data_IF_856349437382
#
_entry.id   IF_856349437382
#
_cell.length_a   1.000
_cell.length_b   1.000
_cell.length_c   1.000
_cell.angle_alpha   90.00
_cell.angle_beta   90.00
_cell.angle_gamma   90.00
#
_symmetry.space_group_name_H-M   'P 1'
#
loop_
_entity.id
_entity.type
_entity.pdbx_description
1 polymer ?
#
# COMPACT_ATOMS: atom_id res chain seq x y z
N UNK A 1 -16.06 -19.71 -18.61
CA UNK A 1 -14.68 -19.57 -19.71
C UNK A 1 -14.61 -17.91 -20.09
N UNK A 2 -16.04 -17.64 -20.91
CA UNK A 2 -16.09 -16.49 -21.48
C UNK A 2 -16.06 -15.31 -21.06
N UNK A 3 -16.80 -15.27 -19.84
CA UNK A 3 -17.08 -14.21 -18.65
C UNK A 3 -15.69 -13.67 -18.18
N UNK A 4 -15.10 -14.96 -17.95
CA UNK A 4 -13.29 -14.69 -17.08
C UNK A 4 -12.32 -13.72 -17.98
N UNK A 5 -12.35 -14.22 -19.44
CA UNK A 5 -11.54 -13.92 -20.61
C UNK A 5 -11.38 -12.33 -20.52
N UNK A 6 -12.97 -12.20 -20.64
CA UNK A 6 -13.50 -10.62 -20.87
C UNK A 6 -12.96 -10.00 -20.12
N UNK A 7 -13.29 -10.42 -18.64
CA UNK A 7 -12.41 -9.28 -17.45
C UNK A 7 -10.90 -9.19 -17.46
N UNK A 8 -10.25 -10.28 -17.41
CA UNK A 8 -8.96 -10.30 -18.32
C UNK A 8 -8.43 -9.19 -18.82
N UNK A 9 -9.26 -9.38 -19.96
CA UNK A 9 -9.26 -8.35 -21.30
C UNK A 9 -9.12 -6.74 -20.56
N UNK A 10 -10.60 -6.71 -20.39
CA UNK A 10 -10.34 -4.99 -19.91
C UNK A 10 -9.69 -5.06 -19.05
N UNK A 11 -9.20 -5.43 -17.76
CA UNK A 11 -7.99 -5.36 -16.61
C UNK A 11 -6.86 -5.03 -17.45
N UNK A 12 -6.56 -5.84 -18.03
CA UNK A 12 -5.25 -5.41 -19.35
C UNK A 12 -5.07 -3.88 -20.31
N UNK A 13 -6.63 -4.20 -20.52
CA UNK A 13 -6.86 -2.92 -21.19
C UNK A 13 -6.76 -1.44 -20.45
N UNK A 14 -7.11 -1.69 -19.43
CA UNK A 14 -7.30 -0.57 -18.32
C UNK A 14 -5.74 -0.13 -17.94
N UNK A 15 -5.14 -1.26 -17.85
CA UNK A 15 -3.44 -1.46 -17.30
C UNK A 15 -2.71 -0.57 -18.55
N UNK A 16 -3.13 -0.84 -19.37
CA UNK A 16 -2.08 -0.54 -21.25
C UNK A 16 -2.74 1.05 -21.06
N UNK A 17 -3.84 1.60 -21.14
CA UNK A 17 -3.81 2.96 -21.06
C UNK A 17 -3.50 3.89 -20.08
N UNK A 18 -3.32 3.12 -18.95
CA UNK A 18 -2.87 3.66 -17.86
C UNK A 18 -1.58 3.84 -17.63
N UNK A 19 -0.64 2.97 -18.71
CA UNK A 19 0.70 3.13 -18.92
C UNK A 19 1.36 4.03 -19.94
N UNK A 20 0.07 4.90 -21.03
CA UNK A 20 0.08 5.90 -21.95
C UNK A 20 -0.39 7.29 -21.69
N UNK A 21 -1.03 7.44 -20.21
CA UNK A 21 -1.71 8.59 -20.09
C UNK A 21 -0.73 8.86 -18.39
N UNK A 22 -0.24 10.08 -18.38
CA UNK A 22 0.78 10.98 -16.95
C UNK A 22 -0.37 11.43 -16.28
N UNK A 23 -2.01 11.06 -16.66
CA UNK A 23 -2.95 11.74 -15.75
C UNK A 23 -3.77 10.75 -14.95
N UNK A 24 -2.72 9.26 -13.76
CA UNK A 24 -2.99 8.75 -13.04
C UNK A 24 -4.05 9.52 -12.24
N UNK A 25 -3.80 10.47 -11.64
CA UNK A 25 -3.67 11.01 -10.18
C UNK A 25 -5.26 11.82 -10.59
N UNK A 26 -5.93 11.83 -11.43
CA UNK A 26 -7.32 12.60 -12.18
C UNK A 26 -8.08 11.21 -11.41
N UNK A 27 -8.15 10.49 -11.84
CA UNK A 27 -8.92 9.03 -12.15
C UNK A 27 -9.13 8.18 -11.01
N UNK A 28 -8.15 8.54 -10.11
CA UNK A 28 -7.81 7.76 -8.66
C UNK A 28 -8.72 8.36 -7.71
N UNK A 29 -9.38 7.18 -6.29
CA UNK A 29 -9.69 7.99 -5.60
C UNK A 29 -8.91 8.78 -4.33
N UNK A 30 -9.21 10.31 -4.74
CA UNK A 30 -8.34 11.04 -3.61
C UNK A 30 -8.30 10.82 -2.13
N UNK A 31 -7.42 11.35 -1.57
CA UNK A 31 -7.20 11.21 0.10
C UNK A 31 -8.34 11.57 0.24
N UNK A 32 -9.00 13.12 0.16
CA UNK A 32 -10.05 13.19 1.28
C UNK A 32 -11.39 12.36 0.67
N UNK A 33 -11.67 11.56 -0.29
CA UNK A 33 -12.59 11.07 -0.52
C UNK A 33 -12.40 9.47 0.30
N UNK A 34 -11.16 8.94 0.22
CA UNK A 34 -10.87 7.75 0.93
C UNK A 34 -10.86 7.77 2.56
N UNK A 35 -10.10 8.72 2.72
CA UNK A 35 -9.50 8.51 4.26
C UNK A 35 -10.78 10.21 5.26
N UNK A 36 -11.56 9.33 6.33
CA UNK A 36 -12.46 10.74 6.53
C UNK A 36 -11.92 11.10 7.63
N UNK A 37 -11.24 10.15 8.42
CA UNK A 37 -10.51 10.76 9.88
C UNK A 37 -9.63 9.49 9.44
N UNK A 38 -8.06 10.00 10.34
CA UNK A 38 -6.88 9.87 11.00
C UNK A 38 -6.26 10.04 11.65
N UNK A 39 -6.32 9.52 12.89
CA UNK A 39 -5.43 9.82 14.02
C UNK A 39 -4.15 8.65 14.16
N UNK A 40 -2.85 9.44 14.51
CA UNK A 40 -2.10 8.88 15.00
C UNK A 40 -1.34 9.38 16.22
N UNK A 41 -0.77 8.77 17.55
CA UNK A 41 -0.15 9.20 18.49
C UNK A 41 -1.36 10.12 19.43
N UNK A 42 -2.59 9.91 19.12
CA UNK A 42 -3.94 10.60 19.73
C UNK A 42 -3.94 12.11 19.27
N UNK A 43 -2.93 12.13 18.09
CA UNK A 43 -3.19 13.74 17.35
C UNK A 43 -4.18 13.53 16.10
N UNK A 44 -4.50 14.19 15.20
CA UNK A 44 -5.28 14.27 14.11
C UNK A 44 -3.87 14.35 12.84
N UNK A 45 -4.35 13.46 11.86
CA UNK A 45 -3.48 13.24 10.56
C UNK A 45 -3.79 13.34 9.90
N UNK A 46 -2.89 14.23 8.46
CA UNK A 46 -3.57 15.23 7.41
C UNK A 46 -2.92 14.52 6.21
N UNK A 47 -3.59 14.62 5.15
CA UNK A 47 -2.92 13.99 3.96
C UNK A 47 -0.82 14.30 3.58
N UNK A 48 -1.30 15.37 4.66
CA UNK A 48 0.56 15.80 4.58
C UNK A 48 1.81 14.58 4.98
N UNK A 49 0.79 13.69 5.77
CA UNK A 49 1.61 12.60 6.74
C UNK A 49 1.56 11.24 5.79
N UNK A 50 0.94 11.52 4.42
CA UNK A 50 0.68 10.28 3.55
C UNK A 50 1.64 10.72 2.04
N UNK A 51 2.27 9.71 1.60
CA UNK A 51 2.80 9.48 0.63
C UNK A 51 1.86 9.16 -0.48
N UNK A 52 1.80 9.37 -2.04
CA UNK A 52 0.93 8.94 -2.59
C UNK A 52 1.92 8.11 -3.44
N UNK A 53 1.39 6.44 -3.90
CA UNK A 53 2.06 5.72 -4.17
C UNK A 53 1.07 5.03 -5.49
N UNK A 54 1.62 5.20 -6.94
CA UNK A 54 0.74 4.57 -7.69
C UNK A 54 0.80 3.36 -7.95
N UNK A 55 0.13 2.43 -7.50
CA UNK A 55 -0.14 0.92 -7.75
C UNK A 55 -0.92 0.22 -8.93
N UNK A 56 -0.61 -0.43 -10.41
CA UNK A 56 -1.19 -0.60 -11.06
C UNK A 56 -2.73 -1.43 -10.83
N UNK A 57 -2.47 -2.58 -10.22
CA UNK A 57 -3.59 -3.22 -9.64
C UNK A 57 -4.59 -2.52 -9.03
N UNK A 58 -4.35 -1.39 -8.28
CA UNK A 58 -5.08 -0.59 -6.85
C UNK A 58 -5.49 1.06 -7.45
N UNK A 59 -4.79 0.92 -8.17
CA UNK A 59 -4.66 2.84 -8.40
C UNK A 59 -3.95 3.30 -7.24
N UNK A 60 -4.45 4.68 -6.53
CA UNK A 60 -3.51 5.61 -5.64
C UNK A 60 -3.64 4.77 -4.79
N UNK A 61 -2.42 4.80 -3.81
CA UNK A 61 -2.20 4.11 -2.78
C UNK A 61 -1.76 5.67 -1.85
N UNK A 62 -2.31 5.25 0.11
CA UNK A 62 -2.04 6.37 0.21
C UNK A 62 -0.79 5.83 1.40
N UNK A 63 -0.10 5.87 1.59
CA UNK A 63 1.18 5.16 2.57
C UNK A 63 1.85 6.39 3.78
N UNK A 64 1.13 5.96 4.86
CA UNK A 64 1.75 6.53 6.00
C UNK A 64 3.06 6.20 6.54
N UNK A 65 3.66 7.02 6.99
CA UNK A 65 5.32 6.98 7.46
C UNK A 65 6.13 6.40 6.13
N UNK A 66 6.29 6.49 5.06
CA UNK A 66 7.26 5.84 4.28
C UNK A 66 8.48 6.50 3.81
N UNK A 67 8.93 7.71 3.81
CA UNK A 67 10.40 8.40 3.89
C UNK A 67 10.73 9.13 5.13
N UNK A 68 11.73 9.22 5.30
CA UNK A 68 12.17 10.44 5.77
C UNK A 68 12.38 10.14 7.72
N UNK A 69 11.60 10.94 8.28
CA UNK A 69 12.43 11.13 9.76
C UNK A 69 10.67 9.90 10.24
N UNK A 70 10.86 8.55 11.06
CA UNK A 70 10.34 7.50 11.73
C UNK A 70 9.35 8.31 12.20
N UNK A 71 8.15 7.99 11.90
CA UNK A 71 6.66 8.64 13.29
C UNK A 71 7.13 7.37 14.19
N UNK A 72 7.10 7.92 15.55
CA UNK A 72 7.61 6.69 16.36
C UNK A 72 6.19 6.32 17.09
N UNK A 73 5.44 5.20 17.72
CA UNK A 73 4.56 5.43 18.64
C UNK A 73 5.00 5.49 20.19
N UNK A 74 4.35 6.71 20.52
CA UNK A 74 4.66 6.94 22.08
C UNK A 74 4.34 5.68 22.93
N UNK A 75 3.46 4.99 22.62
CA UNK A 75 3.19 4.26 23.84
C UNK A 75 2.30 3.10 22.90
N UNK A 76 2.31 1.53 23.41
CA UNK A 76 1.16 0.46 22.95
C UNK A 76 0.21 0.97 23.21
N UNK A 77 -1.08 0.59 22.41
CA UNK A 77 -2.48 0.33 22.11
C UNK A 77 -3.03 1.05 21.64
N UNK A 78 -4.70 1.18 21.10
CA UNK A 78 -5.52 1.53 19.75
C UNK A 78 -5.12 3.24 20.05
N UNK A 79 -5.42 3.90 21.15
CA UNK A 79 -5.18 4.98 21.24
C UNK A 79 -3.94 5.91 20.98
N UNK A 80 -2.72 5.21 20.28
CA UNK A 80 -1.92 5.63 20.35
C UNK A 80 -1.06 5.36 18.84
N UNK A 81 -1.66 4.21 18.33
CA UNK A 81 -1.37 3.83 17.00
C UNK A 81 -2.20 4.70 15.61
N UNK A 82 -1.92 3.86 14.95
CA UNK A 82 -2.39 4.50 13.93
C UNK A 82 -4.32 4.26 13.36
N UNK A 83 -5.19 4.87 13.86
CA UNK A 83 -6.53 4.42 13.32
C UNK A 83 -7.24 5.72 12.32
N UNK A 84 -7.98 4.78 12.07
CA UNK A 84 -8.63 5.35 10.02
C UNK A 84 -9.96 5.23 10.44
N UNK A 85 -10.67 6.06 9.68
CA UNK A 85 -12.14 5.83 8.87
C UNK A 85 -11.94 5.74 7.47
N UNK A 86 -12.05 5.00 7.15
CA UNK A 86 -12.28 4.58 5.76
C UNK A 86 -13.88 4.46 4.83
N UNK A 87 -13.56 5.30 3.79
CA UNK A 87 -14.88 5.42 3.16
C UNK A 87 -14.59 5.17 1.62
N UNK A 88 -15.75 3.96 1.14
CA UNK A 88 -15.32 3.81 -0.62
C UNK A 88 -16.58 3.21 -1.07
N UNK A 89 -17.42 3.75 -2.32
CA UNK A 89 -18.65 4.24 -2.60
C UNK A 89 -18.38 2.85 -3.68
N UNK A 90 -19.07 1.83 -3.23
CA UNK A 90 -19.10 0.63 -4.43
C UNK A 90 -19.74 1.00 -6.01
N UNK A 91 -20.72 2.07 -5.95
CA UNK A 91 -21.24 2.21 -6.77
C UNK A 91 -19.96 2.91 -7.97
N UNK A 92 -19.24 3.40 -7.49
CA UNK A 92 -17.99 4.28 -8.80
C UNK A 92 -16.77 3.05 -8.72
N UNK A 93 -16.98 1.83 -8.68
CA UNK A 93 -16.04 0.76 -8.76
C UNK A 93 -16.57 0.71 -10.38
N UNK A 94 -14.80 0.60 -11.20
CA UNK A 94 -15.06 -0.09 -12.23
C UNK A 94 -15.65 -1.86 -12.00
N UNK A 95 -16.58 -1.90 -13.41
CA UNK A 95 -17.10 -3.84 -13.63
C UNK A 95 -15.95 -4.59 -13.59
N UNK A 96 -14.82 -4.26 -13.75
CA UNK A 96 -13.74 -5.21 -13.73
C UNK A 96 -13.29 -5.79 -12.62
N UNK A 97 -13.86 -4.49 -11.26
CA UNK A 97 -12.81 -5.12 -9.84
C UNK A 97 -13.72 -6.38 -9.42
N UNK A 98 -13.08 -7.11 -9.02
CA UNK A 98 -13.14 -8.29 -7.93
C UNK A 98 -13.58 -8.49 -6.85
N UNK A 99 -13.24 -7.84 -6.09
CA UNK A 99 -13.68 -7.26 -4.59
C UNK A 99 -13.61 -6.08 -3.93
N UNK A 100 -14.51 -6.38 -3.28
CA UNK A 100 -14.97 -4.41 -2.62
C UNK A 100 -14.51 -4.59 -1.37
N UNK A 101 -13.85 -3.14 -1.12
CA UNK A 101 -13.16 -2.91 0.25
C UNK A 101 -11.83 -1.81 -0.05
N UNK A 102 -11.18 -2.18 0.99
CA UNK A 102 -9.58 -1.89 0.87
C UNK A 102 -8.76 -2.66 1.66
N UNK A 103 -7.56 -2.38 0.78
CA UNK A 103 -6.34 -3.53 1.07
C UNK A 103 -5.55 -2.68 1.76
N UNK A 104 -5.09 -3.43 2.80
CA UNK A 104 -3.78 -2.77 3.92
C UNK A 104 -2.46 -3.75 3.74
N UNK A 105 -1.52 -2.96 3.30
CA UNK A 105 0.05 -3.45 3.28
C UNK A 105 0.69 -3.10 4.78
N UNK A 106 1.44 -3.61 5.75
CA UNK A 106 2.39 -3.24 6.24
C UNK A 106 3.55 -3.37 6.07
N UNK A 107 4.81 -2.20 6.13
CA UNK A 107 6.09 -2.77 5.42
C UNK A 107 6.69 -1.81 6.30
N UNK A 108 8.17 -2.09 6.23
CA UNK A 108 8.82 -1.48 6.65
C UNK A 108 9.43 -0.15 5.93
N UNK A 109 9.73 0.87 6.51
CA UNK A 109 10.17 1.85 5.77
C UNK A 109 11.03 2.48 4.84
N UNK A 110 10.91 3.11 3.71
CA UNK A 110 11.64 3.11 2.38
C UNK A 110 11.54 1.54 1.75
N UNK A 111 10.97 0.68 2.15
CA UNK A 111 10.60 -0.38 1.25
C UNK A 111 8.91 0.19 0.48
N UNK A 112 9.37 -0.79 -0.48
CA UNK A 112 8.07 -0.46 -1.63
C UNK A 112 6.95 -1.51 -0.73
N UNK A 113 5.70 -0.84 -1.01
CA UNK A 113 4.22 -1.23 -0.76
C UNK A 113 3.65 -2.28 -1.33
N UNK A 114 3.94 -3.35 -1.17
CA UNK A 114 3.59 -4.63 -2.30
C UNK A 114 1.94 -4.93 -1.86
N UNK A 115 0.69 -4.38 -1.85
CA UNK A 115 -0.60 -5.10 -1.42
C UNK A 115 -1.22 -6.14 -1.94
N UNK A 116 -0.17 -6.55 -3.31
CA UNK A 116 -1.17 -7.85 -3.76
C UNK A 116 -0.17 -8.86 -2.93
N UNK A 117 0.73 -8.92 -2.46
CA UNK A 117 1.65 -10.12 -1.61
C UNK A 117 1.31 -10.16 -0.34
N UNK A 118 1.63 -8.89 0.71
CA UNK A 118 1.44 -8.79 1.95
C UNK A 118 0.10 -7.96 2.28
N UNK A 119 -0.97 -8.00 1.56
CA UNK A 119 -2.14 -6.90 1.86
C UNK A 119 -3.31 -7.89 2.65
N UNK A 120 -3.70 -6.96 4.01
CA UNK A 120 -5.09 -7.22 4.19
C UNK A 120 -6.28 -6.84 3.65
N UNK A 121 -7.37 -7.46 3.25
CA UNK A 121 -8.01 -7.02 2.49
C UNK A 121 -9.29 -5.90 3.95
N UNK A 122 -9.75 -5.01 3.54
CA UNK A 122 -10.79 -4.91 4.83
C UNK A 122 -12.37 -4.58 4.48
N UNK A 123 -13.20 -5.00 4.52
CA UNK A 123 -14.73 -5.12 4.13
C UNK A 123 -15.43 -3.95 4.32
N UNK A 124 -16.10 -2.48 3.78
CA UNK A 124 -16.61 -2.09 4.18
C UNK A 124 -18.21 -2.72 5.16
N UNK A 125 -17.96 -1.49 6.23
CA UNK A 125 -19.05 -1.65 7.50
C UNK A 125 -18.51 -2.49 8.33
N UNK A 126 -17.31 -2.82 8.50
CA UNK A 126 -16.59 -3.76 9.27
C UNK A 126 -15.62 -2.80 10.22
N UNK A 127 -14.90 -2.95 11.43
CA UNK A 127 -14.03 -2.76 11.91
C UNK A 127 -13.09 -3.64 12.29
N UNK A 128 -11.86 -3.55 12.19
CA UNK A 128 -10.50 -4.42 12.29
C UNK A 128 -9.40 -3.51 13.35
N UNK A 129 -9.23 -4.47 14.20
CA UNK A 129 -7.91 -3.72 15.01
C UNK A 129 -6.55 -4.73 14.36
N UNK A 130 -5.79 -4.30 14.20
CA UNK A 130 -3.99 -5.28 13.71
C UNK A 130 -3.23 -4.47 14.78
N UNK A 131 -2.79 -5.89 15.45
CA UNK A 131 -1.56 -5.63 16.67
C UNK A 131 -0.40 -6.20 15.80
N UNK A 132 0.64 -5.18 16.15
CA UNK A 132 2.04 -5.98 15.58
C UNK A 132 3.08 -6.07 16.86
N UNK A 133 3.74 -6.90 16.06
CA UNK A 133 4.93 -7.14 16.94
C UNK A 133 6.37 -7.36 16.04
N UNK A 134 7.06 -6.00 16.05
CA UNK A 134 8.36 -6.26 14.83
C UNK A 134 9.15 -7.18 15.73
N UNK A 135 10.09 -8.30 14.49
CA UNK A 135 11.09 -8.39 14.88
C UNK A 135 12.14 -8.40 13.95
N UNK A 136 12.93 -8.10 13.97
CA UNK A 136 14.29 -8.34 13.09
C UNK A 136 15.01 -8.99 13.05
N UNK A 137 15.91 -9.75 12.17
CA UNK A 137 16.56 -11.03 11.91
C UNK A 137 17.66 -10.06 11.34
N UNK A 138 18.70 -10.13 11.43
CA UNK A 138 20.26 -9.99 11.13
C UNK A 138 20.97 -10.94 10.64
N UNK A 139 21.19 -11.35 9.45
CA UNK A 139 22.17 -12.20 8.65
C UNK A 139 23.53 -11.55 8.65
N UNK A 140 24.72 -12.21 9.10
CA UNK A 140 26.08 -11.75 8.77
C UNK A 140 26.03 -11.84 7.06
N UNK A 141 26.66 -10.59 6.30
CA UNK A 141 27.33 -10.53 5.27
C UNK A 141 28.83 -11.10 5.02
N UNK A 142 28.47 -12.11 3.80
CA UNK A 142 29.74 -12.52 3.34
C UNK A 142 30.02 -14.07 4.49
N UNK A 143 30.42 -15.34 3.55
CA UNK A 143 30.12 -16.64 4.26
C UNK A 143 29.72 -17.45 3.22
N UNK A 144 28.89 -18.87 3.92
CA UNK A 144 28.24 -19.85 3.40
C UNK A 144 26.88 -19.12 3.43
N UNK A 145 26.36 -18.01 3.45
CA UNK A 145 25.05 -17.16 3.02
C UNK A 145 25.24 -16.43 1.74
N UNK A 146 24.69 -16.58 1.15
CA UNK A 146 24.05 -15.68 -0.31
C UNK A 146 23.56 -14.44 -0.29
N UNK A 147 23.69 -13.85 1.13
CA UNK A 147 22.76 -12.62 1.36
C UNK A 147 24.00 -11.68 0.45
N UNK A 148 22.89 -10.53 -0.22
CA UNK A 148 23.66 -9.79 -0.48
C UNK A 148 22.96 -8.54 -0.06
N UNK A 149 23.13 -7.49 0.22
CA UNK A 149 23.03 -5.86 0.55
C UNK A 149 23.47 -5.19 -0.74
N UNK A 150 22.10 -4.84 -1.45
CA UNK A 150 22.49 -4.45 -2.93
C UNK A 150 21.79 -3.28 -2.88
N UNK A 151 22.23 -2.19 -2.12
CA UNK A 151 21.74 -1.28 -2.12
C UNK A 151 22.66 -0.08 -3.12
N UNK A 152 23.17 -0.90 -3.75
CA UNK A 152 23.47 0.51 -5.38
C UNK A 152 23.31 0.14 -6.79
N UNK A 153 21.80 -0.82 -6.74
CA UNK A 153 21.14 -1.25 -7.56
C UNK A 153 20.21 -0.29 -7.91
N UNK A 154 20.06 0.25 -9.07
CA UNK A 154 18.52 1.09 -9.70
C UNK A 154 17.39 0.01 -9.51
N UNK A 155 16.35 -0.21 -9.10
CA UNK A 155 14.98 -0.75 -9.23
C UNK A 155 14.24 -0.39 -9.59
N UNK A 156 13.15 -0.92 -10.65
CA UNK A 156 11.47 -0.46 -11.16
C UNK A 156 11.06 0.17 -9.96
N UNK A 157 11.00 -0.49 -8.69
CA UNK A 157 10.13 0.28 -8.04
C UNK A 157 11.07 0.89 -6.55
N UNK A 158 10.56 2.28 -6.35
CA UNK A 158 10.83 3.18 -5.36
C UNK A 158 11.08 2.43 -4.14
N UNK A 159 12.26 2.63 -3.34
CA UNK A 159 12.28 2.20 -2.45
C UNK A 159 13.68 0.97 -2.27
N UNK A 160 14.17 0.83 -0.55
CA UNK A 160 15.05 -0.17 -0.38
C UNK A 160 15.21 -1.63 -1.11
N UNK A 161 16.66 -2.33 -1.51
CA UNK A 161 15.91 -3.67 -1.70
C UNK A 161 15.35 -4.54 -0.45
N UNK A 162 14.27 -5.49 -1.07
CA UNK A 162 14.12 -6.51 -1.18
C UNK A 162 13.97 -7.55 -1.91
N UNK A 163 13.37 -8.99 -0.99
CA UNK A 163 13.42 -9.96 -2.13
C UNK A 163 12.19 -9.70 -3.17
N UNK A 164 11.22 -9.18 -2.99
CA UNK A 164 10.32 -8.65 -3.66
C UNK A 164 10.35 -8.13 -5.02
N UNK A 165 11.05 -6.71 -4.23
CA UNK A 165 11.90 -5.89 -5.52
C UNK A 165 12.51 -6.65 -6.83
N UNK A 166 12.86 -7.36 -6.78
CA UNK A 166 14.29 -8.72 -7.26
C UNK A 166 13.46 -9.67 -8.33
N UNK A 167 12.18 -9.70 -7.70
CA UNK A 167 11.56 -11.16 -8.83
C UNK A 167 10.97 -10.61 -9.65
#
# INVERSE_FOLDING_TARGET
MEQQSRLEWLISYYMAMSREGGHFEEKAISFATLVKNCAYNAATCTQENFTSVFHPSYGLCYVFNFHGEASKVTRSGPNYGLKMLLYTNISEYIEATTSIGCRIAIHDQDAYPFPDTFGYSIQPGSAIALSMRANRNERLNAGETKCQDDSEREYLYDGSYTMEVYL
#
